data_IF_815862004956
#
_entry.id   IF_815862004956
#
_cell.length_a   1.000
_cell.length_b   1.000
_cell.length_c   1.000
_cell.angle_alpha   90.00
_cell.angle_beta   90.00
_cell.angle_gamma   90.00
#
_symmetry.space_group_name_H-M   'P 1'
#
loop_
_entity.id
_entity.type
_entity.pdbx_description
1 polymer ?
#
# COMPACT_ATOMS: atom_id res chain seq x y z
N UNK A 1 -67.56 40.16 -30.43
CA UNK A 1 -66.75 39.83 -29.78
C UNK A 1 -65.93 39.10 -29.91
N UNK A 2 -65.03 38.48 -30.49
CA UNK A 2 -63.91 37.77 -31.08
C UNK A 2 -62.86 36.98 -30.09
N UNK A 3 -63.14 36.07 -29.60
CA UNK A 3 -61.96 35.73 -28.87
C UNK A 3 -60.85 34.97 -29.72
N UNK A 4 -59.72 35.68 -30.04
CA UNK A 4 -58.53 35.34 -30.91
C UNK A 4 -58.22 33.71 -29.92
N UNK A 5 -57.47 32.56 -30.57
CA UNK A 5 -56.63 31.39 -30.30
C UNK A 5 -55.59 31.64 -30.75
N UNK A 6 -54.01 31.79 -29.98
CA UNK A 6 -53.00 31.26 -30.33
C UNK A 6 -52.62 30.02 -30.43
N UNK A 7 -51.66 29.65 -31.60
CA UNK A 7 -50.89 27.88 -31.29
C UNK A 7 -49.72 28.21 -30.59
N UNK A 8 -49.70 27.11 -29.86
CA UNK A 8 -48.71 26.38 -28.81
C UNK A 8 -47.73 25.65 -29.97
N UNK A 9 -46.89 26.19 -30.09
CA UNK A 9 -45.28 25.44 -30.99
C UNK A 9 -44.79 25.04 -29.94
N UNK A 10 -44.78 23.41 -30.21
CA UNK A 10 -44.06 22.38 -29.25
C UNK A 10 -42.80 22.35 -30.08
N UNK A 11 -41.66 22.36 -28.83
CA UNK A 11 -40.38 22.40 -29.18
C UNK A 11 -39.76 21.24 -29.00
N UNK A 12 -39.28 20.05 -29.76
CA UNK A 12 -39.02 18.78 -29.53
C UNK A 12 -37.47 19.25 -28.99
N UNK A 13 -37.24 18.57 -27.60
CA UNK A 13 -36.10 18.53 -26.94
C UNK A 13 -35.55 16.85 -28.24
N UNK A 14 -34.32 17.52 -29.40
CA UNK A 14 -33.74 16.10 -29.10
C UNK A 14 -32.76 15.96 -27.96
N UNK A 15 -32.75 15.10 -27.33
CA UNK A 15 -31.88 14.36 -26.19
C UNK A 15 -30.86 13.19 -26.99
N UNK A 16 -29.62 14.29 -27.39
CA UNK A 16 -28.87 13.27 -27.86
C UNK A 16 -27.83 12.12 -26.53
N UNK A 17 -28.24 11.19 -26.50
CA UNK A 17 -27.84 10.23 -25.61
C UNK A 17 -26.35 9.88 -26.43
N UNK A 18 -25.30 10.62 -24.96
CA UNK A 18 -23.74 10.06 -25.20
C UNK A 18 -23.50 8.92 -25.14
N UNK A 19 -23.79 7.64 -25.65
CA UNK A 19 -23.04 6.85 -25.41
C UNK A 19 -21.54 6.28 -24.78
N UNK A 20 -21.39 5.90 -23.66
CA UNK A 20 -20.02 6.34 -23.46
C UNK A 20 -19.57 4.21 -23.55
N UNK A 21 -18.98 4.23 -24.38
CA UNK A 21 -18.22 3.09 -24.92
C UNK A 21 -17.21 2.64 -23.55
N UNK A 22 -17.75 2.18 -23.01
CA UNK A 22 -16.44 1.97 -21.68
C UNK A 22 -15.61 0.57 -22.27
N UNK A 23 -14.43 0.81 -23.10
CA UNK A 23 -13.72 -0.40 -23.64
C UNK A 23 -13.30 -0.96 -22.43
N UNK A 24 -13.71 -2.42 -22.26
CA UNK A 24 -13.04 -3.51 -21.39
C UNK A 24 -11.60 -4.01 -21.79
N UNK A 25 -10.57 -3.61 -20.80
CA UNK A 25 -9.44 -4.21 -21.34
C UNK A 25 -9.69 -5.78 -21.09
N UNK A 26 -9.22 -6.57 -21.79
CA UNK A 26 -9.29 -7.66 -21.29
C UNK A 26 -8.52 -8.30 -20.48
N UNK A 27 -8.48 -9.37 -19.35
CA UNK A 27 -8.07 -9.33 -17.69
C UNK A 27 -6.54 -10.17 -18.40
N UNK A 28 -6.75 -10.74 -19.22
CA UNK A 28 -5.07 -11.31 -20.26
C UNK A 28 -4.27 -9.91 -20.32
N UNK A 29 -4.50 -9.28 -21.25
CA UNK A 29 -3.66 -8.09 -21.65
C UNK A 29 -3.31 -6.99 -20.57
N UNK A 30 -4.48 -6.80 -19.17
CA UNK A 30 -3.56 -5.76 -18.04
C UNK A 30 -2.80 -6.81 -17.45
N UNK A 31 -2.76 -7.80 -16.98
CA UNK A 31 -2.26 -9.05 -16.19
C UNK A 31 -0.82 -9.19 -17.31
N UNK A 32 -0.11 -8.68 -18.26
CA UNK A 32 0.44 -9.03 -19.21
C UNK A 32 1.34 -7.40 -18.91
N UNK A 33 0.45 -6.40 -19.04
CA UNK A 33 1.12 -5.10 -19.21
C UNK A 33 1.66 -5.13 -17.48
N UNK A 34 1.11 -5.73 -16.31
CA UNK A 34 1.64 -4.92 -14.75
C UNK A 34 2.67 -6.17 -14.70
N UNK A 35 3.38 -7.22 -15.44
CA UNK A 35 4.19 -8.09 -14.97
C UNK A 35 5.16 -7.71 -15.70
N UNK A 36 5.26 -6.73 -17.27
CA UNK A 36 6.23 -6.44 -17.95
C UNK A 36 6.86 -4.91 -16.81
N UNK A 37 5.36 -4.41 -16.91
CA UNK A 37 6.16 -3.60 -16.22
C UNK A 37 7.08 -3.26 -14.80
N UNK A 38 6.99 -5.09 -13.89
CA UNK A 38 7.71 -5.33 -13.31
C UNK A 38 8.78 -5.68 -13.42
N UNK A 39 8.80 -6.38 -14.52
CA UNK A 39 10.45 -7.05 -15.27
C UNK A 39 11.72 -5.78 -15.68
N UNK A 40 10.44 -4.36 -16.17
CA UNK A 40 11.29 -3.58 -16.70
C UNK A 40 11.80 -3.03 -15.71
N UNK A 41 11.34 -2.27 -14.78
CA UNK A 41 11.79 -1.97 -13.04
C UNK A 41 12.74 -2.88 -12.87
N UNK A 42 12.68 -4.20 -12.41
CA UNK A 42 13.56 -4.94 -12.10
C UNK A 42 14.98 -4.78 -12.35
N UNK A 43 14.42 -5.32 -13.86
CA UNK A 43 16.11 -5.02 -14.64
C UNK A 43 16.52 -3.72 -14.49
N UNK A 44 15.62 -2.46 -14.88
CA UNK A 44 16.72 -1.26 -14.15
C UNK A 44 17.41 -1.19 -12.84
N UNK A 45 16.83 -1.75 -11.56
CA UNK A 45 17.00 -1.66 -10.57
C UNK A 45 18.36 -2.61 -10.62
N UNK A 46 18.15 -3.36 -11.37
CA UNK A 46 19.47 -4.65 -10.91
C UNK A 46 20.70 -3.43 -12.48
N UNK A 47 20.02 -3.16 -13.11
CA UNK A 47 21.30 -2.33 -14.01
C UNK A 47 22.28 -1.48 -13.31
N UNK A 48 21.14 -0.45 -12.31
CA UNK A 48 21.44 0.39 -11.34
C UNK A 48 22.34 0.07 -10.57
N UNK A 49 22.39 -1.22 -9.87
CA UNK A 49 23.02 -1.78 -8.88
C UNK A 49 24.35 -2.46 -9.76
N UNK A 50 24.81 -2.53 -11.25
CA UNK A 50 26.01 -2.61 -11.81
C UNK A 50 26.48 -1.44 -12.53
N UNK A 51 26.11 0.00 -12.78
CA UNK A 51 26.36 0.88 -14.19
C UNK A 51 26.18 2.31 -12.71
N UNK A 52 25.55 2.38 -11.40
CA UNK A 52 25.41 3.41 -11.06
C UNK A 52 25.02 4.26 -11.55
N UNK A 53 23.39 4.07 -12.35
CA UNK A 53 22.57 4.94 -13.12
C UNK A 53 22.14 6.42 -12.32
N UNK A 54 21.68 6.44 -11.10
CA UNK A 54 20.52 6.96 -10.79
C UNK A 54 20.90 7.40 -9.33
N UNK A 55 20.60 9.03 -9.04
CA UNK A 55 20.50 9.25 -8.06
C UNK A 55 19.52 8.84 -6.89
N UNK A 56 19.94 8.77 -5.46
CA UNK A 56 19.05 7.42 -4.38
C UNK A 56 17.93 7.77 -4.46
N UNK A 57 17.39 9.05 -4.50
CA UNK A 57 15.65 9.25 -4.61
C UNK A 57 15.23 8.59 -5.91
N UNK A 58 15.70 8.66 -6.74
CA UNK A 58 15.09 7.78 -7.92
C UNK A 58 15.30 6.22 -7.47
N UNK A 59 16.10 5.75 -7.05
CA UNK A 59 16.42 4.23 -6.94
C UNK A 59 15.35 4.02 -5.89
N UNK A 60 15.16 5.20 -5.17
CA UNK A 60 13.98 4.86 -4.03
C UNK A 60 12.73 4.49 -4.48
N UNK A 61 12.92 5.68 -5.50
CA UNK A 61 11.31 5.83 -6.13
C UNK A 61 10.74 4.62 -7.30
N UNK A 62 11.87 3.85 -7.81
CA UNK A 62 11.91 2.71 -8.73
C UNK A 62 11.65 1.35 -8.17
N UNK A 63 12.65 1.34 -6.77
CA UNK A 63 11.72 0.63 -5.71
C UNK A 63 10.39 0.03 -5.69
N UNK A 64 10.08 1.44 -5.22
CA UNK A 64 9.11 1.30 -4.75
C UNK A 64 8.00 1.15 -5.61
N UNK A 65 8.13 1.39 -6.82
CA UNK A 65 7.35 1.16 -8.36
C UNK A 65 7.62 -0.28 -8.81
N UNK A 66 8.46 -0.80 -8.53
CA UNK A 66 8.80 -2.36 -8.80
C UNK A 66 8.18 -3.14 -7.79
N UNK A 67 7.88 -2.69 -6.48
CA UNK A 67 7.10 -3.45 -5.17
C UNK A 67 5.36 -3.68 -5.97
N UNK A 68 4.94 -2.07 -5.98
CA UNK A 68 3.53 -1.93 -6.28
C UNK A 68 3.45 -2.71 -7.78
N UNK A 69 4.14 -2.47 -8.97
CA UNK A 69 4.20 -3.54 -10.14
C UNK A 69 3.87 -5.12 -9.62
N UNK A 70 4.78 -5.61 -8.49
CA UNK A 70 4.70 -6.77 -8.39
C UNK A 70 3.37 -7.47 -7.58
N UNK A 71 2.58 -6.43 -6.33
CA UNK A 71 1.55 -6.51 -5.61
C UNK A 71 0.27 -6.53 -6.96
N UNK A 72 0.46 -5.38 -8.02
CA UNK A 72 -0.84 -5.37 -8.76
C UNK A 72 -0.66 -6.38 -9.43
N UNK A 73 0.53 -7.38 -10.05
CA UNK A 73 0.55 -8.38 -10.83
C UNK A 73 -0.22 -9.98 -10.04
N UNK A 74 0.33 -9.86 -8.91
CA UNK A 74 0.05 -10.57 -8.04
C UNK A 74 -1.78 -10.34 -7.69
N UNK A 75 -2.13 -9.32 -7.54
CA UNK A 75 -3.83 -9.16 -7.48
C UNK A 75 -4.28 -9.41 -8.64
N UNK A 76 -3.80 -9.00 -9.72
CA UNK A 76 -4.23 -9.53 -11.20
C UNK A 76 -4.53 -11.23 -11.47
N UNK A 77 -4.02 -11.69 -10.36
CA UNK A 77 -4.25 -13.53 -10.44
C UNK A 77 -2.01 -13.82 -11.41
N UNK A 78 -1.48 -13.49 -11.63
CA UNK A 78 -0.24 -13.87 -11.80
C UNK A 78 0.59 -14.53 -10.84
N UNK A 79 1.02 -15.42 -10.96
CA UNK A 79 1.30 -17.01 -10.04
C UNK A 79 2.77 -15.91 -9.77
N UNK A 80 2.92 -16.21 -8.13
CA UNK A 80 4.40 -15.63 -7.87
C UNK A 80 4.95 -16.78 -7.96
N UNK A 81 5.70 -17.38 -8.27
CA UNK A 81 6.26 -18.38 -9.45
C UNK A 81 7.00 -17.20 -10.91
N UNK A 82 5.89 -17.14 -11.69
CA UNK A 82 6.01 -16.60 -12.76
C UNK A 82 6.71 -14.94 -13.13
N UNK A 83 6.55 -14.55 -11.56
CA UNK A 83 7.09 -13.12 -11.04
C UNK A 83 8.28 -13.20 -10.66
N UNK A 84 8.69 -14.31 -9.78
CA UNK A 84 10.47 -14.41 -9.45
C UNK A 84 10.84 -15.28 -10.57
N UNK A 85 10.42 -15.73 -11.90
CA UNK A 85 11.25 -16.00 -13.44
C UNK A 85 11.68 -14.87 -14.09
N UNK A 86 10.62 -13.89 -14.19
CA UNK A 86 10.54 -12.72 -14.48
C UNK A 86 11.78 -12.24 -13.85
N UNK A 87 11.72 -11.79 -12.55
CA UNK A 87 12.87 -10.99 -12.08
C UNK A 87 14.36 -11.80 -12.45
N UNK A 88 14.28 -13.32 -12.02
CA UNK A 88 15.38 -13.54 -12.52
C UNK A 88 16.09 -13.26 -13.52
N UNK A 89 15.07 -13.40 -14.68
CA UNK A 89 15.41 -13.02 -16.04
C UNK A 89 15.95 -11.56 -16.15
N UNK A 90 15.24 -10.44 -15.76
CA UNK A 90 15.68 -9.01 -15.48
C UNK A 90 17.05 -9.06 -15.58
N UNK A 91 17.10 -9.40 -14.21
CA UNK A 91 18.60 -9.44 -13.85
C UNK A 91 20.07 -10.21 -14.29
N UNK A 92 19.44 -11.93 -15.09
CA UNK A 92 20.55 -11.78 -16.04
C UNK A 92 20.37 -11.35 -17.32
N UNK A 93 19.72 -9.97 -18.02
CA UNK A 93 19.49 -9.54 -18.75
C UNK A 93 20.54 -8.11 -18.30
N UNK A 94 20.37 -7.79 -17.14
CA UNK A 94 21.11 -6.35 -16.75
C UNK A 94 22.60 -6.79 -16.80
N UNK A 95 22.76 -7.60 -15.91
CA UNK A 95 24.12 -8.43 -15.68
C UNK A 95 25.24 -8.35 -17.14
N UNK A 96 24.49 -8.99 -18.05
CA UNK A 96 24.77 -9.19 -19.50
C UNK A 96 25.17 -7.65 -20.35
N UNK A 97 24.34 -6.76 -20.21
CA UNK A 97 24.20 -5.48 -20.45
C UNK A 97 25.11 -4.36 -20.39
N UNK A 98 26.16 -4.15 -21.66
CA UNK A 98 26.92 -2.95 -20.56
C UNK A 98 26.72 -1.67 -20.47
N UNK A 99 27.30 -0.91 -19.63
CA UNK A 99 27.31 0.05 -18.61
C UNK A 99 26.98 1.61 -20.11
N UNK A 100 27.44 1.19 -21.09
CA UNK A 100 27.71 1.88 -22.41
C UNK A 100 26.58 1.85 -22.99
N UNK A 101 25.80 0.88 -23.02
CA UNK A 101 24.87 0.35 -24.24
C UNK A 101 23.98 1.48 -24.31
N UNK A 102 23.42 1.84 -25.92
CA UNK A 102 22.84 3.11 -26.07
C UNK A 102 21.67 2.76 -25.89
N UNK A 103 20.86 1.09 -25.98
CA UNK A 103 19.59 1.02 -25.14
C UNK A 103 19.22 1.17 -23.79
N UNK A 104 20.12 0.97 -23.66
CA UNK A 104 20.45 1.19 -21.20
C UNK A 104 20.41 2.83 -21.58
N UNK A 105 21.11 3.37 -21.65
CA UNK A 105 20.61 4.86 -21.76
C UNK A 105 19.81 5.23 -22.62
N UNK A 106 19.30 5.51 -23.18
CA UNK A 106 17.46 5.83 -23.62
C UNK A 106 16.92 5.25 -22.56
N UNK A 107 16.43 3.78 -22.27
CA UNK A 107 15.94 3.85 -20.89
C UNK A 107 15.90 4.15 -19.58
N UNK A 108 17.26 4.64 -19.37
CA UNK A 108 17.73 5.52 -18.15
C UNK A 108 16.60 6.64 -18.64
N UNK A 109 17.48 7.86 -20.07
CA UNK A 109 16.71 9.12 -19.95
C UNK A 109 15.07 8.99 -19.62
N UNK A 110 14.39 7.97 -20.07
CA UNK A 110 12.91 7.91 -19.99
C UNK A 110 12.58 7.21 -18.76
N UNK A 111 13.49 6.54 -18.03
CA UNK A 111 12.86 6.27 -16.34
C UNK A 111 13.23 7.53 -15.71
N UNK A 112 14.48 8.48 -16.02
CA UNK A 112 14.29 9.82 -15.32
C UNK A 112 13.27 10.88 -15.09
N UNK A 113 12.66 10.85 -16.61
CA UNK A 113 11.30 11.40 -17.01
C UNK A 113 10.25 11.27 -16.56
N UNK A 114 10.09 10.16 -16.74
CA UNK A 114 8.74 9.13 -15.86
C UNK A 114 8.96 8.93 -14.56
N UNK A 115 10.19 8.92 -13.52
CA UNK A 115 9.94 9.42 -12.55
C UNK A 115 9.91 10.47 -11.38
N UNK A 116 10.07 11.47 -12.76
CA UNK A 116 10.14 12.81 -12.03
C UNK A 116 8.93 13.33 -11.42
N UNK A 117 8.00 13.09 -11.48
CA UNK A 117 6.68 13.25 -10.68
C UNK A 117 6.34 12.44 -9.23
N UNK A 118 6.73 11.48 -9.82
CA UNK A 118 7.32 10.48 -8.22
C UNK A 118 7.94 10.83 -7.56
N UNK A 119 9.07 11.93 -7.67
CA UNK A 119 10.08 12.58 -7.01
C UNK A 119 9.44 13.57 -6.08
N UNK A 120 8.95 14.49 -6.80
CA UNK A 120 7.89 15.61 -6.15
C UNK A 120 6.57 15.38 -5.66
N UNK A 121 6.00 13.92 -5.32
CA UNK A 121 4.86 13.77 -4.74
C UNK A 121 5.44 13.41 -3.21
N UNK A 122 4.54 14.04 -2.31
CA UNK A 122 4.11 14.20 -1.24
C UNK A 122 3.97 13.12 -0.42
N UNK A 123 2.66 12.84 -1.14
CA UNK A 123 1.29 11.99 -1.29
C UNK A 123 1.49 10.72 -1.93
N UNK A 124 0.92 9.31 -1.74
CA UNK A 124 0.76 8.80 -2.61
C UNK A 124 0.01 7.55 -1.97
N UNK A 125 -0.90 6.62 -2.67
CA UNK A 125 -1.65 5.78 -2.04
C UNK A 125 -1.00 4.38 -3.09
N UNK A 126 -0.71 3.45 -2.25
CA UNK A 126 -0.35 1.91 -1.99
C UNK A 126 -1.69 0.82 -1.96
N UNK A 127 -1.85 0.36 -3.14
CA UNK A 127 -3.19 -0.16 -3.29
C UNK A 127 -3.25 -1.49 -2.40
N UNK A 128 -4.13 -2.39 -1.88
CA UNK A 128 -4.50 -3.26 -1.33
C UNK A 128 -6.32 -3.96 -2.43
N UNK A 129 -5.99 -5.01 -1.41
CA UNK A 129 -7.55 -5.11 -2.54
C UNK A 129 -8.83 -4.68 -2.00
N UNK A 130 -9.07 -4.83 -0.81
CA UNK A 130 -10.35 -3.18 -0.40
C UNK A 130 -9.80 -1.89 0.06
N UNK A 131 -8.68 -2.01 0.89
CA UNK A 131 -8.05 -0.62 1.19
C UNK A 131 -7.09 -0.39 0.61
N UNK A 132 -6.19 1.02 0.90
CA UNK A 132 -5.15 1.30 0.44
C UNK A 132 -4.23 1.66 1.70
N UNK A 133 -2.94 1.55 1.49
CA UNK A 133 -1.93 2.29 2.27
C UNK A 133 -1.72 3.99 1.63
N UNK A 134 -2.26 4.61 2.23
CA UNK A 134 -1.63 6.04 2.33
C UNK A 134 -0.33 6.15 2.94
N UNK A 135 0.45 6.83 1.76
CA UNK A 135 1.61 7.20 2.23
C UNK A 135 1.48 8.93 2.38
N UNK A 136 2.37 9.56 3.12
CA UNK A 136 3.00 10.92 3.40
C UNK A 136 4.73 11.21 3.61
N UNK A 137 4.98 12.04 3.13
CA UNK A 137 6.75 12.41 3.10
C UNK A 137 6.73 13.79 3.48
N UNK A 138 5.72 14.36 4.31
CA UNK A 138 5.89 15.84 4.84
C UNK A 138 6.49 15.84 6.11
N UNK A 139 7.30 16.28 6.00
CA UNK A 139 8.40 16.52 8.06
C UNK A 139 7.31 17.34 8.45
N UNK A 140 7.17 17.35 10.10
CA UNK A 140 6.24 18.08 10.82
C UNK A 140 6.60 18.32 12.29
N UNK A 141 6.41 18.99 13.25
CA UNK A 141 6.95 19.09 14.14
C UNK A 141 6.18 17.97 15.46
N UNK A 142 5.28 17.73 14.91
CA UNK A 142 4.19 16.66 15.83
C UNK A 142 4.16 15.27 15.23
N UNK A 143 4.10 14.24 16.05
CA UNK A 143 4.10 12.91 15.07
C UNK A 143 2.91 12.53 14.03
N UNK A 144 2.88 12.09 13.07
CA UNK A 144 1.67 12.34 11.95
C UNK A 144 1.94 10.75 11.71
N UNK A 145 0.81 10.49 10.86
CA UNK A 145 1.14 9.26 9.79
C UNK A 145 1.94 9.34 8.87
N UNK A 146 2.56 8.56 8.57
CA UNK A 146 3.84 8.43 7.42
C UNK A 146 3.22 7.81 6.23
N UNK A 147 2.70 6.33 7.26
CA UNK A 147 2.44 5.32 6.11
C UNK A 147 0.93 4.29 7.34
N UNK A 148 -0.24 4.83 6.24
CA UNK A 148 -1.76 4.39 7.13
C UNK A 148 -2.24 3.80 6.35
N UNK A 149 -3.12 2.71 6.39
CA UNK A 149 -4.50 2.04 6.53
C UNK A 149 -5.85 2.18 8.08
N UNK A 150 -6.84 2.18 7.31
CA UNK A 150 -7.85 2.14 8.13
C UNK A 150 -8.36 1.24 8.10
N UNK A 151 -9.13 1.05 9.89
CA UNK A 151 -9.68 -0.46 9.58
C UNK A 151 -11.14 -0.15 11.34
N UNK A 152 -11.40 -1.23 11.42
CA UNK A 152 -12.56 -0.97 12.70
C UNK A 152 -12.29 -2.37 13.27
N UNK A 153 -12.99 -2.56 14.65
CA UNK A 153 -13.36 -3.25 15.21
C UNK A 153 -14.53 -3.04 16.31
N UNK A 154 -15.75 -3.69 15.28
CA UNK A 154 -17.40 -3.66 15.47
C UNK A 154 -17.57 -1.85 15.38
N UNK A 155 -17.97 -1.02 16.17
CA UNK A 155 -17.98 0.55 15.62
C UNK A 155 -16.69 1.23 16.00
N UNK A 156 -15.84 0.56 16.49
CA UNK A 156 -14.29 1.56 17.32
C UNK A 156 -13.75 1.39 15.67
N UNK A 157 -12.89 2.74 15.43
CA UNK A 157 -12.07 3.07 14.11
C UNK A 157 -11.02 2.86 14.84
N UNK A 158 -9.81 1.92 13.46
CA UNK A 158 -8.57 1.17 14.47
C UNK A 158 -7.66 2.02 13.11
N UNK A 159 -6.55 2.94 13.14
CA UNK A 159 -5.81 3.23 12.29
C UNK A 159 -3.93 2.12 12.62
N UNK A 160 -3.41 1.17 11.54
CA UNK A 160 -2.15 1.07 11.90
C UNK A 160 -1.63 1.25 10.49
N UNK A 161 -0.22 1.84 10.91
CA UNK A 161 0.79 1.96 9.90
C UNK A 161 2.37 2.34 10.66
N UNK A 162 2.61 3.50 9.68
CA UNK A 162 3.77 3.90 10.63
C UNK A 162 3.45 5.75 11.14
N UNK A 163 3.94 5.98 12.09
CA UNK A 163 4.06 7.06 12.56
C UNK A 163 5.16 7.78 12.95
N UNK A 164 5.20 9.04 12.74
CA UNK A 164 6.48 9.98 13.14
C UNK A 164 6.08 11.17 12.92
N UNK A 165 6.96 11.92 13.07
CA UNK A 165 7.47 13.55 12.49
C UNK A 165 8.36 13.54 11.39
N UNK A 166 8.46 12.79 10.42
CA UNK A 166 8.92 12.68 9.35
C UNK A 166 9.06 11.13 9.02
N UNK A 167 9.29 11.14 7.47
CA UNK A 167 9.58 9.76 6.83
C UNK A 167 10.52 8.87 7.36
N UNK A 168 11.60 9.61 7.92
CA UNK A 168 13.15 8.60 8.45
C UNK A 168 12.84 8.47 10.04
N UNK A 169 11.82 9.19 10.34
CA UNK A 169 11.32 8.77 12.30
C UNK A 169 10.00 8.01 12.55
N UNK A 170 9.68 7.08 11.07
CA UNK A 170 8.57 5.99 11.41
C UNK A 170 8.70 5.24 12.87
N UNK A 171 7.96 4.73 13.33
CA UNK A 171 7.98 3.53 14.37
C UNK A 171 6.25 3.44 13.81
N UNK A 172 5.83 1.06 13.94
CA UNK A 172 4.73 0.98 13.98
C UNK A 172 3.98 1.14 15.07
N UNK A 173 2.87 1.53 14.32
CA UNK A 173 1.72 2.45 15.43
C UNK A 173 0.39 1.86 15.28
N UNK A 174 -0.64 1.31 16.25
CA UNK A 174 -1.88 1.49 16.03
C UNK A 174 -2.32 2.30 17.00
N UNK A 175 -3.25 2.98 16.25
CA UNK A 175 -4.29 4.05 17.04
C UNK A 175 -5.91 3.25 17.12
N UNK A 176 -6.54 3.37 18.25
CA UNK A 176 -7.84 2.65 18.30
C UNK A 176 -8.41 3.89 19.35
N UNK A 177 -9.86 4.17 18.71
CA UNK A 177 -10.60 4.74 19.72
C UNK A 177 -11.95 4.01 20.14
N UNK A 178 -11.80 3.10 21.23
CA UNK A 178 -13.02 2.60 21.46
C UNK A 178 -14.18 3.10 21.76
N UNK A 179 -14.97 2.78 21.30
CA UNK A 179 -16.75 3.19 21.83
C UNK A 179 -17.63 1.69 22.90
N UNK A 180 -17.64 2.50 24.03
CA UNK A 180 -18.44 1.57 24.68
C UNK A 180 -17.98 0.69 25.16
N UNK A 181 -16.28 0.52 25.40
CA UNK A 181 -15.47 -0.33 25.89
C UNK A 181 -14.41 -0.29 26.98
N UNK A 182 -14.11 -0.84 27.94
CA UNK A 182 -13.39 -0.65 28.51
C UNK A 182 -11.68 -0.58 27.89
N UNK A 183 -10.80 0.29 28.88
CA UNK A 183 -9.34 0.09 28.24
C UNK A 183 -8.87 -1.39 28.19
N UNK A 184 -8.27 -2.16 26.76
CA UNK A 184 -7.63 -3.22 26.86
C UNK A 184 -6.17 -2.76 27.46
N UNK A 185 -5.67 -4.23 28.14
CA UNK A 185 -4.33 -3.75 28.79
C UNK A 185 -3.39 -4.77 27.89
N UNK A 186 -3.28 -5.13 26.49
CA UNK A 186 -1.79 -4.97 26.05
C UNK A 186 -2.83 -5.05 24.32
N UNK A 187 -1.64 -5.39 23.47
CA UNK A 187 -2.18 -5.63 21.97
C UNK A 187 -1.03 -5.82 21.14
N UNK A 188 -1.66 -6.73 20.25
CA UNK A 188 -0.53 -7.98 19.46
C UNK A 188 -0.88 -7.16 17.73
N UNK A 189 -0.02 -7.40 16.84
CA UNK A 189 -0.40 -7.63 15.89
C UNK A 189 -0.02 -9.13 14.98
N UNK A 190 -0.80 -9.72 14.95
CA UNK A 190 -0.69 -11.48 14.62
C UNK A 190 -0.81 -11.32 12.89
N UNK A 191 0.18 -12.07 12.55
CA UNK A 191 0.46 -12.17 10.70
C UNK A 191 0.59 -13.82 10.50
N UNK A 192 0.72 -14.40 9.15
CA UNK A 192 1.65 -15.56 8.80
C UNK A 192 2.78 -15.10 9.23
N UNK A 193 3.44 -16.45 9.79
CA UNK A 193 4.97 -16.30 10.41
C UNK A 193 5.51 -17.25 8.58
N UNK A 194 6.45 -16.79 8.14
CA UNK A 194 6.45 -17.09 6.74
C UNK A 194 7.63 -18.08 6.87
N UNK A 195 8.52 -18.33 7.86
CA UNK A 195 9.30 -19.39 8.57
C UNK A 195 8.43 -21.16 8.77
N UNK A 196 7.42 -20.77 9.00
CA UNK A 196 6.71 -21.78 9.81
C UNK A 196 5.68 -22.39 8.72
N UNK A 197 5.05 -21.20 7.86
CA UNK A 197 4.23 -21.14 6.73
C UNK A 197 4.75 -20.89 5.65
N UNK A 198 5.73 -21.26 4.38
CA UNK A 198 5.71 -20.24 3.95
C UNK A 198 5.47 -20.51 2.44
N UNK A 199 4.28 -21.13 2.15
CA UNK A 199 3.30 -20.70 1.52
C UNK A 199 2.19 -20.14 1.98
N UNK A 200 2.25 -19.02 1.25
CA UNK A 200 0.91 -17.57 1.01
C UNK A 200 -0.28 -18.24 1.57
N UNK A 201 -0.81 -17.63 2.19
CA UNK A 201 -2.25 -18.10 2.93
C UNK A 201 -3.69 -17.25 2.64
N UNK A 202 -3.90 -17.65 1.91
CA UNK A 202 -4.88 -16.77 0.91
C UNK A 202 -6.92 -17.30 1.25
N UNK A 203 -6.70 -18.42 1.97
CA UNK A 203 -7.68 -19.02 2.40
C UNK A 203 -9.20 -18.81 3.53
N UNK A 204 -10.09 -18.38 2.85
CA UNK A 204 -11.11 -17.52 3.39
C UNK A 204 -10.80 -15.74 3.78
N UNK A 205 -9.98 -15.51 3.78
CA UNK A 205 -9.61 -13.76 4.56
C UNK A 205 -9.13 -14.23 6.26
N UNK A 206 -9.00 -15.99 6.20
CA UNK A 206 -8.20 -16.01 7.95
C UNK A 206 -7.12 -15.90 8.12
N UNK A 207 -6.76 -15.77 9.15
CA UNK A 207 -5.55 -16.04 9.45
C UNK A 207 -4.96 -18.18 9.40
N UNK A 208 -3.47 -18.01 9.42
CA UNK A 208 -3.44 -19.50 10.01
C UNK A 208 -3.14 -19.96 10.92
N UNK A 209 -3.20 -21.77 10.98
CA UNK A 209 -3.76 -22.03 12.46
C UNK A 209 -2.34 -21.10 13.20
N UNK A 210 -2.96 -21.60 14.65
CA UNK A 210 -1.61 -20.37 15.90
C UNK A 210 -0.40 -20.92 15.95
N UNK A 211 0.04 -22.36 15.41
CA UNK A 211 1.35 -22.66 14.80
C UNK A 211 1.92 -21.90 13.74
N UNK A 212 1.38 -21.73 13.10
CA UNK A 212 1.65 -21.01 11.53
C UNK A 212 2.05 -19.55 11.83
N UNK A 213 1.72 -18.96 12.87
CA UNK A 213 1.76 -17.02 13.29
C UNK A 213 2.87 -17.20 14.08
N UNK A 214 3.06 -15.48 13.29
CA UNK A 214 4.16 -14.72 13.96
C UNK A 214 3.14 -13.47 14.83
N UNK A 215 3.86 -13.25 16.18
CA UNK A 215 3.08 -12.19 16.65
C UNK A 215 4.03 -11.34 17.49
N UNK A 216 3.43 -10.30 17.52
CA UNK A 216 4.20 -8.79 17.86
C UNK A 216 3.49 -8.22 19.39
N UNK A 217 4.18 -8.53 19.96
CA UNK A 217 3.24 -7.43 21.75
C UNK A 217 3.76 -6.31 21.13
N UNK A 218 2.75 -5.02 21.66
CA UNK A 218 3.11 -3.57 21.40
C UNK A 218 3.90 -3.49 22.71
N UNK A 219 5.04 -2.60 22.56
CA UNK A 219 6.40 -2.46 23.85
C UNK A 219 5.72 -1.41 25.00
N UNK A 220 4.54 -0.72 24.80
CA UNK A 220 3.91 0.33 25.25
C UNK A 220 2.92 0.96 25.38
N UNK A 221 1.69 1.91 24.91
CA UNK A 221 0.97 2.52 25.13
C UNK A 221 0.60 4.14 25.58
N UNK A 222 0.31 4.90 25.18
CA UNK A 222 -0.29 6.16 25.16
C UNK A 222 -1.39 6.78 24.48
N UNK A 223 -1.91 8.45 25.69
CA UNK A 223 -2.50 9.42 24.58
C UNK A 223 -2.38 8.70 23.31
N UNK A 224 -3.38 8.85 22.11
CA UNK A 224 -3.05 9.26 21.04
C UNK A 224 -2.45 10.38 20.78
N UNK A 225 -1.86 11.45 19.77
CA UNK A 225 -1.73 12.90 19.82
C UNK A 225 -2.75 12.84 18.74
N UNK A 226 -3.29 14.31 18.57
CA UNK A 226 -5.02 14.64 17.91
C UNK A 226 -4.40 14.24 16.41
N UNK A 227 -3.28 14.43 15.78
CA UNK A 227 -2.91 14.26 14.34
C UNK A 227 -3.16 12.47 14.00
N UNK A 228 -3.52 11.52 15.06
CA UNK A 228 -3.31 10.50 14.30
C UNK A 228 -4.79 9.93 14.66
N UNK A 229 -5.53 10.63 15.55
CA UNK A 229 -6.86 10.34 15.53
C UNK A 229 -7.55 10.55 14.04
N UNK A 230 -8.91 9.29 14.20
CA UNK A 230 -9.85 9.34 13.03
C UNK A 230 -10.65 10.73 13.17
N UNK A 231 -11.06 10.83 11.93
CA UNK A 231 -12.01 12.30 11.93
C UNK A 231 -12.77 12.08 12.94
N UNK A 232 -13.57 12.64 13.34
CA UNK A 232 -14.77 12.62 14.71
C UNK A 232 -14.04 12.20 16.36
N UNK A 233 -13.21 11.60 16.17
CA UNK A 233 -12.87 11.12 17.14
C UNK A 233 -11.74 12.04 18.10
N UNK A 234 -12.35 11.99 19.51
CA UNK A 234 -12.09 13.54 20.23
C UNK A 234 -10.60 12.70 21.15
N UNK A 235 -10.62 11.56 21.09
CA UNK A 235 -9.71 11.09 22.43
C UNK A 235 -9.15 9.21 21.10
N UNK A 236 -8.16 8.30 22.06
CA UNK A 236 -7.56 7.23 21.56
C UNK A 236 -5.78 7.22 22.26
N UNK A 237 -6.13 5.57 22.05
CA UNK A 237 -5.05 5.12 22.60
C UNK A 237 -3.51 4.90 21.42
N UNK A 238 -2.68 5.32 21.35
CA UNK A 238 -1.76 4.91 20.47
C UNK A 238 -0.96 3.41 21.22
N UNK A 239 -0.38 2.68 20.22
CA UNK A 239 0.03 1.57 20.86
C UNK A 239 1.42 1.39 19.60
N UNK A 240 2.29 1.29 20.59
CA UNK A 240 3.63 1.25 19.85
C UNK A 240 4.23 0.27 19.65
N UNK A 241 4.55 -0.65 18.41
CA UNK A 241 4.87 -2.02 18.01
C UNK A 241 6.78 -2.09 17.54
N UNK A 242 7.52 -3.20 18.11
CA UNK A 242 8.43 -3.13 17.56
C UNK A 242 8.65 -3.45 16.43
N UNK A 243 10.12 -2.55 15.46
CA UNK A 243 10.50 -1.97 14.18
C UNK A 243 10.65 -3.60 13.71
N UNK A 244 10.67 -4.97 13.93
CA UNK A 244 10.74 -6.13 13.40
C UNK A 244 9.27 -6.24 12.59
N UNK A 245 7.82 -5.61 13.59
CA UNK A 245 6.63 -6.08 13.33
C UNK A 245 6.50 -5.36 11.86
N UNK A 246 7.08 -4.20 11.43
CA UNK A 246 6.97 -3.67 10.09
C UNK A 246 7.67 -3.94 9.05
N UNK A 247 8.97 -4.99 8.98
CA UNK A 247 10.28 -5.49 8.38
C UNK A 247 9.40 -6.81 8.40
N UNK A 248 8.40 -7.24 8.58
CA UNK A 248 7.63 -8.96 9.20
C UNK A 248 6.09 -8.84 7.89
N UNK A 249 5.77 -7.31 8.12
CA UNK A 249 4.89 -6.60 7.59
C UNK A 249 4.93 -6.74 6.34
N UNK A 250 5.91 -6.34 5.80
CA UNK A 250 6.50 -6.02 4.27
C UNK A 250 6.99 -7.05 3.48
N UNK A 251 7.25 -8.16 4.09
CA UNK A 251 7.54 -9.52 3.95
C UNK A 251 6.25 -10.19 3.32
N UNK A 252 5.02 -9.95 3.88
CA UNK A 252 4.23 -10.35 3.28
C UNK A 252 3.86 -10.64 1.95
N UNK A 253 2.79 -12.20 1.39
CA UNK A 253 2.20 -11.42 0.38
C UNK A 253 1.36 -10.16 0.35
N UNK A 254 0.83 -9.17 -1.01
CA UNK A 254 0.31 -7.93 -1.05
C UNK A 254 -0.89 -8.79 -0.66
N UNK A 255 -1.64 -10.15 -1.15
CA UNK A 255 -3.17 -10.05 -1.19
C UNK A 255 -3.39 -10.87 0.51
N UNK A 256 -2.33 -11.03 0.94
CA UNK A 256 -2.59 -11.33 2.83
C UNK A 256 -3.33 -10.57 3.69
N UNK A 257 -3.80 -10.89 4.79
CA UNK A 257 -4.25 -9.53 5.80
C UNK A 257 -3.40 -10.49 7.02
N UNK A 258 -3.35 -9.57 7.73
CA UNK A 258 -3.17 -9.59 9.53
C UNK A 258 -4.28 -8.83 10.61
N UNK A 259 -3.77 -9.37 11.84
CA UNK A 259 -4.81 -8.29 12.50
C UNK A 259 -3.95 -7.90 13.68
N UNK A 260 -4.93 -7.11 14.24
CA UNK A 260 -4.46 -5.96 14.99
C UNK A 260 -5.74 -6.75 16.73
N UNK A 261 -5.16 -7.49 17.49
CA UNK A 261 -6.00 -8.16 18.70
C UNK A 261 -5.34 -6.75 19.65
N UNK A 262 -6.47 -6.27 20.27
CA UNK A 262 -6.83 -5.98 21.71
C UNK A 262 -7.36 -6.63 22.81
N UNK A 263 -6.36 -6.81 23.67
CA UNK A 263 -7.13 -7.80 24.86
C UNK A 263 -7.20 -6.96 26.03
N UNK A 264 -8.55 -7.68 26.54
CA UNK A 264 -9.40 -7.30 27.73
C UNK A 264 -9.32 -7.98 29.11
N UNK A 265 -9.30 -7.18 30.24
CA UNK A 265 -9.34 -8.18 31.63
C UNK A 265 -10.32 -9.42 31.88
N UNK A 266 -11.81 -8.86 31.05
CA UNK A 266 -12.08 -9.84 30.77
C UNK A 266 -12.03 -11.25 30.34
N UNK A 267 -11.35 -11.41 29.33
CA UNK A 267 -10.71 -12.40 28.37
C UNK A 267 -11.04 -12.42 27.20
N UNK A 268 -11.66 -11.06 26.79
CA UNK A 268 -12.42 -10.90 25.50
C UNK A 268 -11.17 -10.10 24.76
N UNK A 269 -11.73 -10.76 22.97
CA UNK A 269 -10.75 -9.74 22.16
C UNK A 269 -11.10 -9.18 20.89
N UNK A 270 -11.12 -7.97 21.08
CA UNK A 270 -11.00 -7.08 19.78
C UNK A 270 -10.40 -7.32 18.63
N UNK A 271 -10.85 -7.49 17.50
CA UNK A 271 -9.68 -7.86 16.26
C UNK A 271 -10.37 -6.36 14.88
N UNK A 272 -8.78 -6.31 14.94
CA UNK A 272 -9.04 -5.15 13.42
C UNK A 272 -8.29 -6.07 12.49
N UNK A 273 -8.89 -6.10 11.54
CA UNK A 273 -8.62 -6.89 10.48
C UNK A 273 -7.75 -5.58 9.42
N UNK A 274 -6.61 -6.13 8.94
CA UNK A 274 -5.77 -4.63 7.93
C UNK A 274 -5.12 -5.92 7.10
N UNK A 275 -4.92 -5.34 5.62
CA UNK A 275 -4.42 -5.53 4.32
C UNK A 275 -3.07 -5.73 4.18
N UNK A 276 -2.21 -6.37 3.79
CA UNK A 276 -0.45 -6.38 3.92
C UNK A 276 -0.33 -5.49 2.47
N UNK A 277 -1.24 -5.40 1.19
CA UNK A 277 -1.71 -4.84 0.31
C UNK A 277 -0.02 -4.35 -0.03
N UNK A 278 0.20 -3.07 -0.55
CA UNK A 278 1.17 -2.66 -1.25
C UNK A 278 1.79 -1.83 -0.14
N UNK A 279 2.17 -2.35 1.23
CA UNK A 279 2.99 -1.48 2.42
C UNK A 279 3.90 -1.56 2.25
N UNK A 280 4.79 -2.57 1.29
CA UNK A 280 6.46 -2.68 1.43
C UNK A 280 6.59 -1.55 -0.11
N UNK A 281 5.78 -1.47 -0.67
CA UNK A 281 6.22 0.16 -1.73
C UNK A 281 5.61 1.32 -1.19
N UNK A 282 4.98 1.59 -0.10
CA UNK A 282 4.43 2.48 0.97
C UNK A 282 5.55 2.79 1.85
N UNK A 283 6.86 1.58 1.90
CA UNK A 283 7.83 1.43 3.11
C UNK A 283 8.88 2.29 1.90
N UNK A 284 8.88 1.81 1.12
CA UNK A 284 9.98 2.00 -0.45
C UNK A 284 9.95 3.19 -0.34
N UNK A 285 8.40 4.05 -0.44
CA UNK A 285 8.45 5.47 -0.88
C UNK A 285 8.99 6.50 0.16
N UNK A 286 8.74 6.34 1.14
CA UNK A 286 9.32 6.71 2.54
C UNK A 286 10.73 7.16 2.28
N UNK A 287 11.45 5.83 1.87
CA UNK A 287 12.91 6.00 1.75
C UNK A 287 13.40 7.25 0.70
N UNK A 288 12.78 7.88 -0.16
CA UNK A 288 12.94 8.93 -0.74
C UNK A 288 13.19 10.10 -0.38
N UNK A 289 12.57 9.98 1.31
CA UNK A 289 13.05 11.53 2.15
C UNK A 289 11.85 12.19 1.99
N UNK A 290 11.94 13.21 3.14
CA UNK A 290 11.05 14.32 2.91
C UNK A 290 10.74 15.32 1.57
N UNK A 291 9.99 16.01 1.48
CA UNK A 291 9.57 17.33 0.85
C UNK A 291 8.79 18.19 1.49
#
# INVERSE_FOLDING_TARGET
MRIGLSPRTAGGMLATAVAAVTLAVPVGAARAAVTDAFYDRTFMLAAQRKCDLFEPALIAALDAAALQARGAALRAGAPAADLTAAAARARTKAARTACDDGDLNRVKARVQAGFAGWMRAARMNFPGDRSAWRGDRYESQAAGWRLVQDSATGSSPVRFGLAGTGPKTTVPTAVVSFVGRPRPYAARIVMRDRDKTPRVWLTGGGMPPETGRRVFFAGWSHAAAPSLLTEGARQGEAWIFPAGAAEALGQLDPRETFVIEFLFRDDSIAEARFEAGDFAAGRAFLTMGAI
#
